data_IF_279966452339
#
_entry.id   IF_279966452339
#
_cell.length_a   1.000
_cell.length_b   1.000
_cell.length_c   1.000
_cell.angle_alpha   90.00
_cell.angle_beta   90.00
_cell.angle_gamma   90.00
#
_symmetry.space_group_name_H-M   'P 1'
#
loop_
_entity.id
_entity.type
_entity.pdbx_description
1 polymer ?
#
# COMPACT_ATOMS: atom_id res chain seq x y z
N UNK A 1 -68.48 23.45 -30.05
CA UNK A 1 -68.02 22.43 -30.36
C UNK A 1 -66.79 22.68 -31.09
N UNK A 2 -65.45 22.89 -29.49
CA UNK A 2 -64.28 23.15 -29.79
C UNK A 2 -63.30 22.14 -29.13
N UNK A 3 -62.08 22.04 -30.08
CA UNK A 3 -61.02 21.78 -29.42
C UNK A 3 -60.64 21.14 -27.60
N UNK A 4 -60.47 19.76 -27.77
CA UNK A 4 -59.35 19.62 -26.84
C UNK A 4 -58.93 18.32 -27.04
N UNK A 5 -57.94 18.53 -27.61
CA UNK A 5 -57.02 17.66 -28.27
C UNK A 5 -55.28 18.47 -28.47
N UNK A 6 -54.71 18.78 -27.07
CA UNK A 6 -53.43 19.05 -27.43
C UNK A 6 -52.55 19.52 -26.29
N UNK A 7 -52.92 19.44 -24.87
CA UNK A 7 -52.55 19.50 -23.24
C UNK A 7 -51.77 17.94 -23.48
N UNK A 8 -52.12 16.82 -23.39
CA UNK A 8 -51.55 15.31 -23.11
C UNK A 8 -49.80 14.79 -23.58
N UNK A 9 -49.89 15.60 -24.73
CA UNK A 9 -48.94 15.10 -25.54
C UNK A 9 -47.09 15.61 -24.78
N UNK A 10 -47.50 16.39 -24.77
CA UNK A 10 -46.13 18.13 -23.97
C UNK A 10 -46.08 17.23 -22.79
N UNK A 11 -46.53 16.64 -21.77
CA UNK A 11 -46.09 16.59 -20.66
C UNK A 11 -45.16 15.40 -19.99
N UNK A 12 -45.59 14.31 -21.15
CA UNK A 12 -44.86 12.71 -21.53
C UNK A 12 -43.87 13.05 -22.28
N UNK A 13 -42.89 14.16 -22.74
CA UNK A 13 -42.14 14.61 -23.65
C UNK A 13 -40.97 15.14 -22.83
N UNK A 14 -40.90 16.03 -21.43
CA UNK A 14 -40.01 16.68 -21.23
C UNK A 14 -39.27 15.74 -20.27
N UNK A 15 -39.56 14.13 -19.54
CA UNK A 15 -38.93 13.83 -18.74
C UNK A 15 -37.89 12.85 -19.81
N UNK A 16 -37.73 12.61 -20.97
CA UNK A 16 -37.61 11.93 -21.77
C UNK A 16 -36.53 12.87 -22.64
N UNK A 17 -36.86 14.02 -22.57
CA UNK A 17 -35.69 14.75 -23.34
C UNK A 17 -34.67 15.31 -22.03
N UNK A 18 -34.90 15.51 -20.67
CA UNK A 18 -34.07 15.26 -19.33
C UNK A 18 -33.12 14.18 -19.41
N UNK A 19 -33.49 13.23 -19.66
CA UNK A 19 -33.17 11.72 -19.60
C UNK A 19 -32.43 11.76 -20.78
N UNK A 20 -31.93 12.08 -21.77
CA UNK A 20 -31.71 12.20 -22.99
C UNK A 20 -30.47 12.95 -23.15
N UNK A 21 -30.67 14.23 -22.47
CA UNK A 21 -29.80 15.35 -21.95
C UNK A 21 -28.64 14.73 -20.98
N UNK A 22 -29.26 14.37 -19.94
CA UNK A 22 -28.42 13.85 -18.80
C UNK A 22 -27.49 12.69 -19.00
N UNK A 23 -28.04 11.77 -19.83
CA UNK A 23 -27.30 10.83 -20.97
C UNK A 23 -25.75 11.52 -21.66
N UNK A 24 -26.35 12.32 -21.81
CA UNK A 24 -25.56 12.51 -23.02
C UNK A 24 -24.01 13.69 -22.46
N UNK A 25 -24.26 14.46 -21.20
CA UNK A 25 -23.79 14.87 -20.36
C UNK A 25 -22.91 14.07 -19.83
N UNK A 26 -23.38 12.75 -19.01
CA UNK A 26 -22.58 11.36 -18.46
C UNK A 26 -21.73 10.97 -19.52
N UNK A 27 -22.21 11.01 -20.89
CA UNK A 27 -21.57 10.30 -21.83
C UNK A 27 -20.15 11.12 -22.16
N UNK A 28 -20.76 12.49 -22.17
CA UNK A 28 -19.51 13.55 -22.65
C UNK A 28 -18.26 13.45 -21.36
N UNK A 29 -19.03 13.72 -20.14
CA UNK A 29 -17.91 14.12 -19.01
C UNK A 29 -16.85 12.24 -18.44
N UNK A 30 -17.72 11.24 -18.79
CA UNK A 30 -17.25 9.59 -18.92
C UNK A 30 -15.64 9.84 -19.88
N UNK A 31 -16.19 10.57 -21.22
CA UNK A 31 -15.29 10.43 -22.75
C UNK A 31 -13.93 10.98 -21.76
N UNK A 32 -14.30 12.57 -21.27
CA UNK A 32 -13.49 13.49 -20.73
C UNK A 32 -12.45 12.57 -20.04
N UNK A 33 -13.00 12.01 -18.39
CA UNK A 33 -12.64 11.44 -17.75
C UNK A 33 -11.79 9.99 -18.08
N UNK A 34 -12.19 9.40 -18.93
CA UNK A 34 -11.66 7.86 -19.36
C UNK A 34 -10.36 8.34 -20.83
N UNK A 35 -9.69 9.82 -20.83
CA UNK A 35 -9.15 10.42 -21.71
C UNK A 35 -7.82 10.07 -20.97
N UNK A 36 -6.47 9.83 -22.32
CA UNK A 36 -5.55 9.88 -21.73
C UNK A 36 -4.69 11.04 -20.92
N UNK A 37 -4.93 12.52 -21.38
CA UNK A 37 -4.76 13.34 -20.80
C UNK A 37 -5.24 13.49 -19.61
N UNK A 38 -6.38 13.52 -19.32
CA UNK A 38 -6.86 13.27 -17.89
C UNK A 38 -6.18 12.31 -17.25
N UNK A 39 -5.96 11.14 -17.63
CA UNK A 39 -5.48 10.35 -16.63
C UNK A 39 -3.68 10.83 -16.21
N UNK A 40 -2.94 11.18 -17.04
CA UNK A 40 -1.92 12.01 -16.76
C UNK A 40 -1.77 13.07 -16.00
N UNK A 41 -3.30 13.99 -15.74
CA UNK A 41 -3.23 14.86 -14.68
C UNK A 41 -3.47 14.79 -13.45
N UNK A 42 -4.56 13.37 -13.28
CA UNK A 42 -4.93 13.10 -12.45
C UNK A 42 -3.55 12.08 -11.68
N UNK A 43 -2.63 12.08 -12.20
CA UNK A 43 -1.51 11.13 -12.12
C UNK A 43 -0.37 11.70 -11.48
N UNK A 44 -0.19 12.89 -11.81
CA UNK A 44 0.50 14.71 -11.54
C UNK A 44 0.05 15.37 -10.56
N UNK A 45 -1.43 15.46 -10.33
CA UNK A 45 -2.05 15.77 -8.64
C UNK A 45 -2.01 14.68 -7.60
N UNK A 46 -1.50 13.43 -8.17
CA UNK A 46 -2.04 12.51 -6.95
C UNK A 46 0.01 12.29 -6.54
N UNK A 47 0.43 12.62 -7.02
CA UNK A 47 1.78 12.87 -6.76
C UNK A 47 2.13 14.54 -6.17
N UNK A 48 1.71 15.38 -6.38
CA UNK A 48 1.72 16.38 -6.22
C UNK A 48 0.92 16.27 -3.91
N UNK A 49 -0.17 15.86 -4.39
CA UNK A 49 -0.86 15.97 -3.17
C UNK A 49 0.02 14.82 -2.01
N UNK A 50 0.54 13.77 -2.69
CA UNK A 50 1.64 12.68 -1.63
C UNK A 50 2.90 13.39 -1.27
N UNK A 51 3.12 14.49 -1.86
CA UNK A 51 4.45 15.41 -1.39
C UNK A 51 4.00 15.99 0.26
N UNK A 52 2.70 16.69 1.08
CA UNK A 52 2.73 16.83 2.08
C UNK A 52 3.13 15.48 3.15
N UNK A 53 2.62 14.60 2.91
CA UNK A 53 2.54 12.75 3.09
C UNK A 53 3.91 12.63 3.55
N UNK A 54 4.86 12.76 2.80
CA UNK A 54 5.99 12.70 2.70
C UNK A 54 7.05 14.00 3.29
N UNK A 55 6.57 15.13 3.48
CA UNK A 55 7.02 15.91 4.24
C UNK A 55 6.94 16.12 5.70
N UNK A 56 5.84 16.23 5.85
CA UNK A 56 5.27 16.24 7.36
C UNK A 56 4.96 14.81 8.18
N UNK A 57 5.14 15.12 9.38
CA UNK A 57 4.44 14.01 10.11
C UNK A 57 3.16 13.32 9.98
N UNK A 58 3.14 12.49 9.76
CA UNK A 58 1.81 11.43 9.62
C UNK A 58 1.82 10.83 11.13
N UNK A 59 0.17 10.95 11.29
CA UNK A 59 -0.74 10.59 12.94
C UNK A 59 -1.16 8.98 12.61
N UNK A 60 -0.62 8.41 11.45
CA UNK A 60 -0.29 7.22 11.40
C UNK A 60 1.08 6.14 11.44
N UNK A 61 2.53 7.18 11.65
CA UNK A 61 3.53 6.70 12.01
C UNK A 61 3.74 7.16 13.40
N UNK A 62 3.43 8.55 13.90
CA UNK A 62 3.94 9.00 15.34
C UNK A 62 2.65 10.29 15.82
N UNK A 63 1.83 10.09 16.58
CA UNK A 63 1.20 11.19 17.14
C UNK A 63 1.54 12.43 17.76
N UNK A 64 2.30 11.14 18.64
CA UNK A 64 3.62 12.40 19.42
C UNK A 64 4.10 13.40 18.34
N UNK A 65 4.72 13.19 17.39
CA UNK A 65 5.75 13.91 16.55
C UNK A 65 4.19 15.04 16.22
N UNK A 66 3.24 14.32 15.69
CA UNK A 66 2.23 15.57 15.07
C UNK A 66 1.99 16.20 16.17
N UNK A 67 1.63 16.13 17.41
CA UNK A 67 0.96 16.80 18.37
C UNK A 67 2.05 17.90 18.76
N UNK A 68 3.64 17.68 18.69
CA UNK A 68 4.30 18.34 19.05
C UNK A 68 4.46 19.49 17.89
N UNK A 69 4.47 19.31 16.53
CA UNK A 69 4.70 19.78 15.40
C UNK A 69 3.65 20.91 15.64
N UNK A 70 2.06 20.29 15.72
CA UNK A 70 1.03 21.09 15.98
C UNK A 70 1.47 22.46 17.17
N UNK A 71 2.08 22.24 18.38
CA UNK A 71 1.90 22.55 19.55
C UNK A 71 3.25 24.01 18.91
N UNK A 72 4.65 23.26 18.90
CA UNK A 72 5.18 24.06 17.48
C UNK A 72 5.45 25.39 16.66
N UNK A 73 4.00 25.03 16.13
CA UNK A 73 3.26 25.95 15.05
C UNK A 73 1.91 26.53 15.38
N UNK A 74 1.39 27.20 16.30
CA UNK A 74 0.45 27.69 16.68
C UNK A 74 -0.94 28.10 15.30
N UNK A 75 -0.11 28.67 14.55
CA UNK A 75 -0.90 29.05 13.36
C UNK A 75 -1.26 28.44 12.33
N UNK A 76 0.05 27.93 11.62
CA UNK A 76 -0.04 26.41 10.43
C UNK A 76 -0.31 25.36 11.19
N UNK A 77 -0.29 25.30 12.22
CA UNK A 77 -0.15 23.51 12.87
C UNK A 77 -1.92 23.14 12.76
N UNK A 78 -2.26 24.42 13.14
CA UNK A 78 -4.36 23.73 12.95
C UNK A 78 -4.41 23.94 11.71
N UNK A 79 -4.17 24.77 11.28
CA UNK A 79 -4.74 24.76 9.52
C UNK A 79 -4.51 23.58 8.93
N UNK A 80 -3.16 22.68 8.73
CA UNK A 80 -2.63 22.11 8.25
C UNK A 80 -3.08 20.63 8.90
N UNK A 81 -3.86 20.60 10.38
CA UNK A 81 -4.69 19.48 10.62
C UNK A 81 -6.00 19.68 9.70
N UNK A 82 -6.68 20.31 9.73
CA UNK A 82 -8.14 20.88 9.47
C UNK A 82 -8.47 20.64 7.48
N UNK A 83 -6.58 20.91 7.31
CA UNK A 83 -6.81 20.60 6.09
C UNK A 83 -6.22 19.00 5.44
N UNK A 84 -6.26 17.88 6.84
CA UNK A 84 -6.03 16.46 6.95
C UNK A 84 -4.57 15.98 6.33
N UNK A 85 -3.52 17.40 6.54
CA UNK A 85 -1.91 17.02 6.11
C UNK A 85 -1.46 16.00 6.53
N UNK A 86 -1.69 16.05 8.18
CA UNK A 86 -0.99 15.02 8.97
C UNK A 86 -1.81 13.51 8.29
N UNK A 87 -2.93 13.44 7.97
CA UNK A 87 -3.36 12.18 7.61
C UNK A 87 -3.63 11.88 5.97
N UNK A 88 -2.71 12.56 5.30
CA UNK A 88 -2.80 12.41 3.51
C UNK A 88 -3.46 11.27 3.18
N UNK A 89 -2.69 9.76 3.08
CA UNK A 89 -3.58 8.81 2.88
C UNK A 89 -4.49 8.31 2.93
N UNK A 90 -4.97 8.78 4.19
CA UNK A 90 -6.16 8.25 4.86
C UNK A 90 -7.30 9.73 4.24
N UNK A 91 -7.05 10.56 4.03
CA UNK A 91 -8.05 12.31 3.85
C UNK A 91 -8.56 11.82 2.46
N UNK A 92 -9.99 12.30 2.68
CA UNK A 92 -11.07 11.90 1.00
C UNK A 92 -10.40 13.38 0.19
N UNK A 93 -9.92 14.03 0.35
CA UNK A 93 -9.63 14.16 -1.60
C UNK A 93 -8.33 13.99 -1.75
N UNK A 94 -7.36 12.84 -0.96
CA UNK A 94 -6.60 12.21 -1.38
C UNK A 94 -7.39 10.98 -2.04
N UNK A 95 -7.63 10.39 -1.28
CA UNK A 95 -8.92 9.45 -1.44
C UNK A 95 -9.52 9.02 -3.00
N UNK A 96 -10.19 10.56 -3.08
CA UNK A 96 -11.08 10.64 -4.03
C UNK A 96 -9.98 11.33 -5.23
N UNK A 97 -9.16 11.81 -5.31
CA UNK A 97 -7.94 11.74 -6.58
C UNK A 97 -7.46 10.31 -7.10
N UNK A 98 -7.75 9.60 -6.12
CA UNK A 98 -6.75 8.08 -6.02
C UNK A 98 -8.12 7.45 -6.86
N UNK A 99 -9.38 7.40 -6.11
CA UNK A 99 -10.42 6.51 -6.86
C UNK A 99 -10.55 7.32 -8.81
N UNK A 100 -10.76 8.60 -9.00
CA UNK A 100 -10.72 9.41 -9.75
C UNK A 100 -9.52 9.01 -10.90
N UNK A 101 -8.45 8.53 -10.84
CA UNK A 101 -7.18 7.97 -11.58
C UNK A 101 -7.71 6.72 -11.61
N UNK A 102 -7.86 5.50 -10.98
CA UNK A 102 -8.26 4.73 -11.34
C UNK A 102 -9.69 3.95 -12.03
N UNK A 103 -10.43 4.64 -11.99
CA UNK A 103 -11.84 5.05 -12.87
C UNK A 103 -11.49 5.13 -14.36
N UNK A 104 -10.56 6.54 -14.05
CA UNK A 104 -9.41 7.02 -15.70
C UNK A 104 -9.14 6.15 -16.58
N UNK A 105 -8.05 5.77 -15.54
CA UNK A 105 -7.07 4.37 -16.14
C UNK A 105 -8.05 3.08 -16.65
N UNK A 106 -8.92 2.37 -16.06
CA UNK A 106 -9.38 1.26 -16.70
C UNK A 106 -10.58 2.03 -17.67
N UNK A 107 -11.08 2.85 -17.72
CA UNK A 107 -11.85 3.44 -18.78
C UNK A 107 -11.28 3.78 -19.81
N UNK A 108 -9.89 4.13 -19.88
CA UNK A 108 -8.67 4.29 -21.18
C UNK A 108 -8.31 3.05 -21.52
N UNK A 109 -8.04 1.97 -20.62
CA UNK A 109 -7.44 0.80 -20.83
C UNK A 109 -8.66 -0.25 -21.66
N UNK A 110 -9.84 0.01 -21.53
CA UNK A 110 -10.45 -1.60 -21.39
C UNK A 110 -11.12 -1.13 -23.64
N UNK A 111 -11.18 -0.22 -23.75
CA UNK A 111 -11.30 0.38 -25.27
C UNK A 111 -10.11 0.04 -26.41
N UNK A 112 -8.88 0.35 -25.39
CA UNK A 112 -7.31 -0.03 -25.79
C UNK A 112 -7.23 -1.58 -26.20
N UNK A 113 -7.88 -2.32 -25.61
CA UNK A 113 -7.69 -4.10 -25.02
C UNK A 113 -8.36 -4.36 -26.14
N UNK A 114 -9.70 -3.79 -26.47
CA UNK A 114 -10.75 -4.11 -27.64
C UNK A 114 -10.59 -4.04 -28.94
N UNK A 115 -9.95 -2.68 -29.27
CA UNK A 115 -8.98 -2.47 -30.27
C UNK A 115 -7.72 -3.45 -30.67
N UNK A 116 -7.07 -3.88 -29.78
CA UNK A 116 -5.81 -4.68 -29.58
C UNK A 116 -6.41 -6.04 -30.06
N UNK A 117 -7.28 -6.53 -29.30
CA UNK A 117 -7.46 -7.49 -29.33
C UNK A 117 -8.46 -8.09 -30.62
N UNK A 118 -9.16 -7.01 -31.45
CA UNK A 118 -9.80 -6.55 -32.80
C UNK A 118 -8.03 -7.07 -34.05
N UNK A 119 -7.51 -6.40 -33.35
CA UNK A 119 -6.41 -5.79 -34.53
C UNK A 119 -5.81 -7.58 -34.81
N UNK A 120 -5.48 -8.21 -33.45
CA UNK A 120 -5.21 -9.57 -33.08
C UNK A 120 -5.51 -10.51 -34.64
N UNK A 121 -7.09 -10.48 -34.30
CA UNK A 121 -7.96 -11.28 -35.22
C UNK A 121 -7.96 -11.05 -36.12
N UNK A 122 -7.97 -9.50 -36.97
CA UNK A 122 -7.98 -9.16 -38.23
C UNK A 122 -6.63 -9.78 -39.16
N UNK A 123 -6.72 -10.20 -40.14
CA UNK A 123 -5.94 -9.91 -40.97
C UNK A 123 -4.81 -8.27 -41.34
N UNK A 124 -3.51 -8.33 -41.75
CA UNK A 124 -2.86 -7.18 -42.18
C UNK A 124 -3.44 -6.08 -42.95
N UNK A 125 -3.60 -4.90 -42.72
CA UNK A 125 -4.31 -4.00 -44.35
C UNK A 125 -4.25 -4.36 -45.32
N UNK A 126 -4.88 -4.23 -46.08
CA UNK A 126 -4.85 -4.28 -47.52
C UNK A 126 -4.09 -2.65 -48.08
N UNK A 127 -2.99 -3.48 -48.73
CA UNK A 127 -2.12 -2.50 -49.62
C UNK A 127 -3.16 -1.47 -50.34
N UNK A 128 -2.48 -0.02 -50.36
CA UNK A 128 -3.02 1.29 -50.85
C UNK A 128 -3.10 0.65 -52.35
N UNK A 129 -4.16 0.85 -53.30
CA UNK A 129 -4.26 1.33 -54.43
C UNK A 129 -2.64 1.51 -55.52
N UNK A 130 -1.86 2.75 -54.68
CA UNK A 130 -0.89 3.87 -55.17
C UNK A 130 0.39 3.52 -54.02
N UNK A 131 0.99 2.53 -54.06
CA UNK A 131 2.25 2.17 -53.31
C UNK A 131 2.69 3.63 -53.57
N UNK A 132 3.02 4.00 -54.61
CA UNK A 132 3.97 5.43 -54.65
C UNK A 132 3.71 6.38 -54.22
N UNK A 133 2.37 6.85 -53.41
CA UNK A 133 2.41 7.38 -52.14
C UNK A 133 3.11 7.23 -50.81
N UNK A 134 3.67 6.09 -50.48
CA UNK A 134 4.27 5.54 -49.15
C UNK A 134 5.37 6.37 -49.11
N UNK A 135 6.04 6.72 -48.13
CA UNK A 135 7.34 7.22 -47.53
C UNK A 135 8.76 6.79 -48.43
N UNK A 136 8.72 5.32 -47.80
CA UNK A 136 9.42 4.17 -49.15
C UNK A 136 8.64 3.34 -49.91
N UNK A 137 8.99 3.56 -50.60
CA UNK A 137 8.72 2.99 -52.10
C UNK A 137 10.03 2.36 -53.28
N UNK A 138 9.71 1.24 -53.74
CA UNK A 138 10.67 1.00 -54.41
C UNK A 138 9.58 0.55 -55.54
N UNK A 139 10.25 0.18 -57.08
CA UNK A 139 9.61 -0.08 -58.19
C UNK A 139 11.14 -0.98 -58.99
N UNK A 140 10.46 -2.55 -59.50
CA UNK A 140 11.60 -2.79 -60.33
C UNK A 140 10.88 -3.73 -60.71
N UNK A 141 11.56 -4.49 -62.31
CA UNK A 141 11.42 -5.73 -62.77
C UNK A 141 12.39 -6.72 -62.26
N UNK A 142 11.54 -7.70 -62.41
CA UNK A 142 12.62 -9.32 -62.31
C UNK A 142 12.02 -10.20 -63.03
N UNK A 143 12.97 -10.97 -63.47
CA UNK A 143 12.45 -12.19 -64.76
C UNK A 143 12.21 -13.45 -64.08
N UNK A 144 11.36 -13.48 -63.69
CA UNK A 144 10.80 -14.81 -62.43
C UNK A 144 9.49 -14.94 -62.62
N UNK A 145 8.86 -16.08 -62.91
CA UNK A 145 7.59 -16.38 -62.94
C UNK A 145 6.92 -16.05 -61.58
N UNK A 146 5.26 -16.07 -61.82
CA UNK A 146 4.92 -14.67 -60.47
C UNK A 146 4.68 -15.73 -58.99
N UNK A 147 4.67 -17.40 -59.45
CA UNK A 147 4.42 -18.01 -58.29
C UNK A 147 5.77 -18.42 -57.40
N UNK A 148 7.05 -17.97 -57.88
CA UNK A 148 8.49 -18.16 -57.55
C UNK A 148 8.56 -16.51 -56.89
N UNK A 149 8.22 -15.64 -57.55
CA UNK A 149 8.32 -14.35 -56.64
C UNK A 149 7.53 -14.29 -55.50
N UNK A 150 5.88 -15.08 -55.56
CA UNK A 150 5.42 -15.30 -54.23
C UNK A 150 6.05 -15.81 -53.21
N UNK A 151 6.50 -17.47 -53.58
CA UNK A 151 7.44 -17.71 -52.76
C UNK A 151 8.85 -17.32 -52.39
N UNK A 152 9.59 -16.51 -52.81
CA UNK A 152 10.19 -15.18 -52.50
C UNK A 152 10.21 -14.47 -51.57
N UNK A 153 9.05 -13.77 -52.01
CA UNK A 153 8.39 -13.09 -50.86
C UNK A 153 7.92 -13.67 -49.48
N UNK A 154 7.08 -14.64 -49.45
CA UNK A 154 7.21 -15.01 -48.24
C UNK A 154 7.98 -15.90 -47.44
N UNK A 155 9.50 -16.13 -48.10
CA UNK A 155 10.44 -16.74 -47.51
C UNK A 155 11.29 -15.80 -46.71
N UNK A 156 11.00 -14.30 -47.52
CA UNK A 156 11.79 -13.56 -46.88
C UNK A 156 10.64 -12.34 -45.42
N UNK A 157 9.64 -12.60 -45.64
CA UNK A 157 8.71 -12.45 -44.37
C UNK A 157 8.27 -13.72 -43.27
N UNK A 158 9.18 -14.41 -43.46
CA UNK A 158 9.52 -15.64 -42.01
C UNK A 158 9.38 -14.94 -40.64
N UNK A 159 8.43 -15.37 -40.13
CA UNK A 159 7.95 -14.42 -38.79
C UNK A 159 7.20 -13.18 -38.86
N UNK A 160 7.08 -12.61 -40.01
CA UNK A 160 5.77 -11.76 -40.13
C UNK A 160 4.20 -12.51 -40.58
N UNK A 161 3.28 -11.72 -40.26
CA UNK A 161 1.91 -11.33 -40.34
C UNK A 161 1.85 -11.36 -41.94
N UNK A 162 1.11 -12.34 -42.52
CA UNK A 162 1.40 -11.93 -43.79
C UNK A 162 -0.42 -12.28 -44.67
N UNK A 163 -1.03 -11.25 -45.46
CA UNK A 163 -2.01 -11.98 -46.18
C UNK A 163 -1.37 -11.75 -47.65
N UNK A 164 -2.09 -12.45 -48.22
CA UNK A 164 -2.17 -12.41 -49.99
C UNK A 164 -3.16 -11.86 -50.37
N UNK A 165 -3.16 -11.31 -50.98
CA UNK A 165 -5.07 -10.44 -51.70
C UNK A 165 -4.37 -11.17 -53.07
N UNK A 166 -5.57 -11.37 -54.26
CA UNK A 166 -5.77 -11.28 -55.31
C UNK A 166 -6.92 -10.25 -55.56
N UNK A 167 -6.48 -9.21 -56.55
CA UNK A 167 -6.93 -7.90 -57.10
C UNK A 167 -7.48 -8.24 -57.84
N UNK A 168 -8.34 -7.04 -59.19
CA UNK A 168 -8.91 -7.17 -60.33
C UNK A 168 -7.69 -6.92 -61.08
N UNK A 169 -7.77 -7.83 -62.30
CA UNK A 169 -6.66 -7.43 -63.59
C UNK A 169 -5.23 -8.67 -63.28
N UNK A 170 -5.96 -9.71 -62.08
CA UNK A 170 -4.28 -10.18 -61.88
C UNK A 170 -3.61 -10.16 -61.22
N UNK A 171 -3.70 -9.47 -60.58
CA UNK A 171 -2.55 -8.72 -59.99
C UNK A 171 -2.34 -9.26 -58.25
N UNK A 172 -1.61 -9.12 -57.76
CA UNK A 172 -1.46 -10.22 -56.15
C UNK A 172 -0.60 -9.03 -55.47
N UNK A 173 -1.65 -8.99 -54.37
CA UNK A 173 -1.07 -7.72 -52.98
C UNK A 173 -0.46 -8.71 -51.67
N UNK A 174 0.60 -8.22 -51.43
CA UNK A 174 0.99 -8.78 -50.32
C UNK A 174 1.35 -7.93 -48.97
N UNK A 175 0.85 -8.52 -48.14
CA UNK A 175 0.73 -7.23 -47.02
C UNK A 175 1.16 -7.66 -46.07
N UNK A 176 2.49 -7.49 -45.03
CA UNK A 176 3.02 -8.16 -44.04
C UNK A 176 2.86 -6.90 -42.56
N UNK A 177 2.83 -7.49 -41.67
CA UNK A 177 2.67 -6.86 -40.37
C UNK A 177 3.93 -7.53 -39.28
N UNK A 178 4.74 -6.58 -38.55
CA UNK A 178 5.75 -7.52 -38.03
C UNK A 178 5.12 -6.18 -36.32
N UNK A 179 5.20 -7.08 -34.92
CA UNK A 179 5.57 -6.20 -34.08
C UNK A 179 4.31 -5.94 -32.93
N UNK A 180 3.19 -6.70 -33.30
CA UNK A 180 2.01 -6.62 -31.91
C UNK A 180 2.29 -7.39 -30.66
N UNK A 181 3.68 -7.61 -30.38
CA UNK A 181 3.95 -7.88 -28.53
C UNK A 181 3.98 -6.77 -28.18
N UNK A 182 4.91 -5.68 -29.01
CA UNK A 182 5.09 -4.20 -28.26
C UNK A 182 3.27 -4.29 -27.77
N UNK A 183 2.49 -3.56 -28.02
CA UNK A 183 1.10 -3.23 -28.00
C UNK A 183 0.64 -4.34 -26.26
N UNK A 184 1.06 -5.74 -26.89
CA UNK A 184 0.74 -6.42 -25.83
C UNK A 184 1.23 -6.44 -24.37
N UNK A 185 2.79 -6.02 -24.83
CA UNK A 185 3.38 -5.92 -23.39
C UNK A 185 3.14 -4.39 -22.86
N UNK A 186 2.52 -3.29 -23.41
CA UNK A 186 2.08 -2.46 -22.91
C UNK A 186 0.84 -2.58 -22.32
N UNK A 187 0.18 -3.50 -22.59
CA UNK A 187 -1.34 -3.74 -22.28
C UNK A 187 -1.26 -4.12 -20.32
N UNK A 188 -0.31 -5.44 -21.11
CA UNK A 188 -0.12 -5.96 -19.53
C UNK A 188 0.32 -5.46 -18.33
N UNK A 189 1.52 -4.21 -19.00
CA UNK A 189 2.11 -3.62 -17.71
C UNK A 189 0.75 -2.67 -17.51
N UNK A 190 -0.25 -1.78 -17.84
CA UNK A 190 -1.10 -1.70 -17.04
C UNK A 190 -2.17 -2.10 -16.90
N UNK A 191 -2.22 -3.47 -16.75
CA UNK A 191 -3.52 -4.35 -16.49
C UNK A 191 -2.80 -4.59 -14.74
N UNK A 192 -1.75 -5.25 -14.71
CA UNK A 192 -0.42 -5.43 -13.74
C UNK A 192 -0.62 -4.23 -12.73
N UNK A 193 -0.55 -3.12 -13.20
CA UNK A 193 -0.76 -1.69 -12.34
C UNK A 193 -2.00 -1.94 -11.52
N UNK A 194 -3.39 -1.68 -12.63
CA UNK A 194 -4.56 -2.11 -12.07
C UNK A 194 -4.66 -3.16 -11.10
N UNK A 195 -4.11 -4.44 -10.88
CA UNK A 195 -4.17 -5.57 -10.58
C UNK A 195 -3.24 -5.08 -8.68
N UNK A 196 -2.29 -4.57 -9.11
CA UNK A 196 -1.27 -3.37 -7.56
C UNK A 196 -2.35 -3.04 -7.07
N UNK A 197 -3.26 -1.92 -7.73
CA UNK A 197 -3.83 -1.24 -7.01
C UNK A 197 -4.81 -1.60 -6.42
N UNK A 198 -5.80 -2.46 -7.13
CA UNK A 198 -7.00 -3.38 -6.57
C UNK A 198 -6.21 -4.23 -5.47
N UNK A 199 -5.39 -4.92 -5.36
CA UNK A 199 -4.77 -5.38 -4.23
C UNK A 199 -4.38 -4.83 -3.12
N UNK A 200 -3.84 -3.74 -3.22
CA UNK A 200 -3.92 -2.88 -2.11
C UNK A 200 -5.09 -2.22 -1.74
N UNK A 201 -5.96 -1.87 -2.30
CA UNK A 201 -7.05 -1.20 -1.78
C UNK A 201 -7.92 -2.38 -1.10
N UNK A 202 -7.85 -3.53 -1.39
CA UNK A 202 -8.36 -4.99 -0.75
C UNK A 202 -7.79 -5.06 0.64
N UNK A 203 -6.35 -4.76 0.67
CA UNK A 203 -5.65 -5.16 1.65
C UNK A 203 -6.06 -3.92 2.86
N UNK A 204 -5.97 -2.54 2.04
CA UNK A 204 -6.63 -1.83 3.27
C UNK A 204 -7.83 -1.70 4.00
N UNK A 205 -8.68 -2.41 2.92
CA UNK A 205 -10.21 -2.85 3.20
C UNK A 205 -10.68 -3.67 4.45
N UNK A 206 -9.60 -5.04 4.10
CA UNK A 206 -9.80 -6.32 5.03
C UNK A 206 -8.34 -6.74 5.59
N UNK A 207 -7.40 -5.82 5.58
CA UNK A 207 -6.12 -6.15 6.38
C UNK A 207 -6.08 -5.75 7.99
N UNK A 208 -5.36 -5.85 8.69
CA UNK A 208 -4.83 -5.52 9.69
C UNK A 208 -3.53 -4.81 10.17
N UNK A 209 -3.19 -4.20 10.95
CA UNK A 209 -1.61 -3.97 11.21
C UNK A 209 -2.02 -3.61 12.81
N UNK A 210 -0.81 -4.19 13.28
CA UNK A 210 -0.55 -4.09 14.77
C UNK A 210 0.54 -4.35 15.16
N UNK A 211 0.85 -3.30 15.99
CA UNK A 211 2.61 -3.22 16.60
C UNK A 211 2.53 -4.12 17.75
N UNK A 212 3.58 -4.53 18.59
CA UNK A 212 3.54 -4.26 19.90
C UNK A 212 5.10 -4.64 20.48
N UNK A 213 5.31 -4.19 21.82
CA UNK A 213 6.63 -4.05 22.03
C UNK A 213 7.08 -5.53 22.69
N UNK A 214 8.04 -6.30 22.65
CA UNK A 214 8.15 -7.71 23.09
C UNK A 214 9.87 -7.71 23.89
N UNK A 215 9.60 -7.88 25.04
CA UNK A 215 10.79 -7.75 25.96
C UNK A 215 11.50 -9.35 25.23
N UNK A 216 12.79 -9.11 24.87
CA UNK A 216 14.05 -10.11 24.67
C UNK A 216 14.67 -10.60 25.59
N UNK A 217 13.71 -11.82 26.61
CA UNK A 217 14.10 -12.14 27.73
C UNK A 217 13.30 -13.71 27.97
N UNK A 218 13.00 -14.23 26.62
CA UNK A 218 12.28 -15.68 26.67
C UNK A 218 10.93 -15.56 27.62
N UNK A 219 10.37 -14.19 27.84
CA UNK A 219 9.49 -14.13 28.60
C UNK A 219 8.15 -14.52 28.27
N UNK A 220 6.92 -14.12 28.71
CA UNK A 220 5.44 -14.82 28.54
C UNK A 220 5.30 -14.32 27.28
N UNK A 221 6.03 -13.16 26.32
CA UNK A 221 5.57 -13.03 25.12
C UNK A 221 4.62 -12.28 24.53
N UNK A 222 3.60 -12.54 23.18
CA UNK A 222 2.85 -12.36 22.92
C UNK A 222 2.01 -13.01 22.07
N UNK A 223 0.53 -12.82 22.26
CA UNK A 223 -0.36 -13.87 21.35
C UNK A 223 -1.13 -12.96 20.80
N UNK A 224 -1.34 -13.36 19.09
CA UNK A 224 -2.52 -12.48 18.64
C UNK A 224 -3.65 -13.04 18.65
N UNK A 225 -4.26 -12.39 20.06
CA UNK A 225 -6.24 -13.27 20.39
C UNK A 225 -6.99 -12.07 20.21
N UNK A 226 -6.58 -10.92 20.21
CA UNK A 226 -7.59 -9.49 19.98
C UNK A 226 -6.78 -8.37 20.15
N UNK A 227 -7.73 -7.41 19.51
CA UNK A 227 -7.17 -5.93 19.40
C UNK A 227 -6.35 -5.27 20.52
N UNK A 228 -6.31 -5.41 21.74
CA UNK A 228 -6.59 -5.05 23.12
C UNK A 228 -4.62 -5.31 23.44
N UNK A 229 -4.23 -6.64 22.70
CA UNK A 229 -2.80 -7.00 23.37
C UNK A 229 -2.22 -6.39 22.58
N UNK A 230 -2.16 -5.17 21.45
CA UNK A 230 -1.39 -4.87 20.60
C UNK A 230 -1.36 -3.01 21.11
N UNK A 231 -0.09 -2.83 21.47
CA UNK A 231 0.15 -1.42 21.74
C UNK A 231 -0.32 -0.04 20.51
N UNK A 232 -0.90 -0.53 19.39
CA UNK A 232 -1.16 -0.17 18.33
C UNK A 232 -1.74 -0.94 17.12
N UNK A 233 -2.94 -0.80 17.36
CA UNK A 233 -3.83 -1.78 16.47
C UNK A 233 -4.50 -1.04 15.25
N UNK A 234 -4.82 -1.30 13.92
CA UNK A 234 -5.40 -0.70 13.03
C UNK A 234 -6.16 -1.70 12.15
N UNK A 235 -7.63 -1.76 12.19
CA UNK A 235 -8.24 -2.58 11.03
C UNK A 235 -8.29 -1.70 9.88
N UNK A 236 -8.45 -2.35 8.55
CA UNK A 236 -9.65 -2.11 7.38
C UNK A 236 -10.38 -1.98 7.85
N UNK A 237 -11.72 -1.22 6.60
CA UNK A 237 -12.94 -0.84 7.42
C UNK A 237 -13.66 -1.63 7.21
N UNK A 238 -13.44 -3.12 6.53
CA UNK A 238 -14.14 -4.51 6.25
C UNK A 238 -13.53 -5.25 8.06
N UNK A 239 -13.17 -5.27 8.76
CA UNK A 239 -12.08 -5.73 9.28
C UNK A 239 -12.42 -5.05 11.17
N UNK A 240 -13.43 -6.04 11.70
CA UNK A 240 -13.72 -5.75 13.57
C UNK A 240 -12.66 -5.91 14.36
N UNK A 241 -11.94 -6.93 13.70
CA UNK A 241 -10.63 -6.83 14.64
C UNK A 241 -10.99 -8.30 15.74
N UNK A 242 -11.81 -8.98 15.19
CA UNK A 242 -12.61 -10.24 15.85
C UNK A 242 -11.71 -11.01 14.45
N UNK A 243 -11.77 -12.83 15.09
CA UNK A 243 -11.32 -13.41 14.46
C UNK A 243 -9.83 -13.28 13.20
N UNK A 244 -9.29 -12.78 14.17
CA UNK A 244 -7.55 -12.85 14.12
C UNK A 244 -6.82 -14.20 14.09
N UNK A 245 -5.90 -14.47 12.74
CA UNK A 245 -5.55 -15.95 13.06
C UNK A 245 -4.52 -16.36 14.63
N UNK A 246 -4.87 -16.85 15.08
CA UNK A 246 -3.98 -17.16 15.97
C UNK A 246 -3.06 -17.52 16.17
N UNK A 247 -1.42 -16.70 16.91
CA UNK A 247 -0.25 -17.11 16.98
C UNK A 247 0.46 -16.37 17.98
N UNK A 248 1.36 -16.61 18.70
CA UNK A 248 2.01 -16.54 20.11
C UNK A 248 3.40 -16.27 19.19
N UNK A 249 4.40 -15.54 20.04
CA UNK A 249 5.68 -15.42 19.92
C UNK A 249 6.25 -15.15 21.01
N UNK A 250 7.32 -15.62 21.26
CA UNK A 250 8.49 -15.27 22.26
C UNK A 250 9.93 -14.88 21.96
N UNK A 251 10.36 -13.52 22.01
CA UNK A 251 11.56 -13.03 22.06
C UNK A 251 12.38 -13.77 23.07
N UNK A 252 13.61 -14.23 22.07
CA UNK A 252 14.61 -15.26 23.11
C UNK A 252 15.59 -14.17 23.24
N UNK A 253 15.86 -13.47 22.27
CA UNK A 253 16.82 -12.69 22.73
C UNK A 253 16.77 -11.69 21.60
N UNK A 254 17.85 -10.58 21.41
CA UNK A 254 17.88 -9.60 20.53
C UNK A 254 19.07 -9.20 19.83
N UNK A 255 19.75 -8.74 18.68
CA UNK A 255 21.20 -7.98 18.53
C UNK A 255 21.04 -6.87 17.55
N UNK A 256 21.68 -6.02 17.69
CA UNK A 256 21.90 -5.21 17.05
C UNK A 256 23.21 -4.75 16.10
N UNK A 257 23.68 -4.94 14.95
CA UNK A 257 24.85 -4.92 14.58
C UNK A 257 24.92 -3.50 13.79
N UNK A 258 25.77 -2.30 14.46
CA UNK A 258 26.24 -1.16 13.27
C UNK A 258 27.49 -1.48 12.65
N UNK A 259 27.82 -0.57 12.06
CA UNK A 259 28.86 0.10 11.07
C UNK A 259 29.45 0.64 12.05
N UNK A 260 30.92 1.16 11.51
CA UNK A 260 31.63 1.73 13.04
C UNK A 260 31.63 3.13 12.46
N UNK A 261 30.43 3.61 11.52
CA UNK A 261 29.86 4.50 11.39
C UNK A 261 28.78 5.27 12.28
N UNK A 262 28.58 4.03 12.90
CA UNK A 262 26.93 4.18 14.12
C UNK A 262 25.48 4.08 13.25
N UNK A 263 25.91 3.91 11.65
CA UNK A 263 24.56 3.66 10.82
C UNK A 263 24.46 2.06 11.27
N UNK A 264 23.13 1.55 11.39
CA UNK A 264 22.58 0.18 11.78
C UNK A 264 22.53 -0.70 10.80
N UNK A 265 23.45 -1.55 10.40
CA UNK A 265 23.25 -2.37 9.68
C UNK A 265 22.88 -4.03 9.63
N UNK A 266 22.60 -4.14 10.52
CA UNK A 266 21.52 -5.89 10.98
C UNK A 266 20.94 -5.44 12.12
N UNK A 267 19.42 -5.76 11.81
CA UNK A 267 18.78 -6.01 13.18
C UNK A 267 18.16 -7.63 13.79
N UNK A 268 18.64 -8.37 14.23
CA UNK A 268 17.90 -9.88 14.48
C UNK A 268 16.86 -10.32 15.56
N UNK A 269 16.14 -10.75 15.86
CA UNK A 269 15.43 -11.52 16.42
C UNK A 269 15.27 -12.72 16.64
N UNK A 270 15.88 -13.62 17.55
CA UNK A 270 15.41 -15.38 18.20
C UNK A 270 14.55 -15.41 18.59
N UNK A 271 13.51 -16.16 17.97
CA UNK A 271 12.21 -15.93 18.30
C UNK A 271 11.57 -17.71 18.45
N UNK A 272 11.09 -17.77 19.16
CA UNK A 272 9.94 -19.45 19.43
C UNK A 272 8.49 -18.73 18.88
N UNK A 273 7.88 -19.51 18.17
CA UNK A 273 6.90 -18.95 17.49
C UNK A 273 5.62 -20.33 17.24
N UNK A 274 4.46 -20.15 17.59
CA UNK A 274 3.47 -20.98 17.40
C UNK A 274 2.14 -20.37 16.76
N UNK A 275 1.67 -21.11 15.90
CA UNK A 275 0.51 -20.76 15.10
C UNK A 275 -0.48 -22.28 14.71
N UNK A 276 -1.17 -21.79 13.95
CA UNK A 276 -2.09 -22.74 14.04
C UNK A 276 -2.63 -24.06 14.56
N UNK A 277 -2.36 -25.39 14.46
CA UNK A 277 -2.48 -26.65 15.32
C UNK A 277 -1.27 -26.30 16.33
N UNK A 278 -0.15 -26.11 16.23
CA UNK A 278 0.98 -25.58 17.34
C UNK A 278 0.87 -25.13 18.33
N UNK A 279 -0.52 -24.30 18.61
CA UNK A 279 -0.91 -23.84 19.89
C UNK A 279 -1.82 -25.09 20.30
N UNK A 280 -2.70 -25.65 20.00
CA UNK A 280 -3.26 -27.10 20.58
C UNK A 280 -2.21 -27.73 21.31
N UNK A 281 -1.02 -28.26 20.46
CA UNK A 281 -0.53 -29.33 20.72
C UNK A 281 0.84 -28.48 21.81
N UNK A 282 1.07 -27.11 22.10
CA UNK A 282 1.88 -26.47 22.99
C UNK A 282 3.24 -26.60 21.91
N UNK A 283 3.39 -26.75 20.58
CA UNK A 283 4.74 -26.78 20.01
C UNK A 283 5.31 -25.80 19.52
N UNK A 284 6.58 -25.24 20.02
CA UNK A 284 6.63 -24.08 19.62
C UNK A 284 8.26 -24.15 18.72
N UNK A 285 8.03 -23.18 17.81
CA UNK A 285 9.41 -23.72 16.30
C UNK A 285 10.44 -22.75 16.21
N UNK A 286 11.54 -22.66 16.60
CA UNK A 286 12.50 -21.43 16.73
C UNK A 286 12.63 -20.70 15.35
N UNK A 287 12.65 -19.31 15.03
CA UNK A 287 13.00 -18.74 13.89
C UNK A 287 13.50 -17.53 14.17
N UNK A 288 14.67 -17.64 12.69
CA UNK A 288 15.19 -16.07 12.93
C UNK A 288 14.67 -14.55 12.63
N UNK A 289 14.29 -13.91 12.88
CA UNK A 289 13.64 -13.01 12.34
C UNK A 289 14.54 -11.85 11.91
N UNK A 290 14.21 -11.42 10.96
CA UNK A 290 15.54 -10.19 10.29
C UNK A 290 14.58 -8.65 9.44
N UNK A 291 15.17 -7.90 9.76
CA UNK A 291 14.85 -6.70 8.99
C UNK A 291 15.07 -7.45 7.36
N UNK A 292 13.61 -7.19 6.83
CA UNK A 292 13.03 -8.02 5.38
C UNK A 292 12.95 -8.98 5.21
N UNK A 293 13.39 -10.05 6.48
CA UNK A 293 12.72 -11.43 6.33
C UNK A 293 11.92 -11.96 7.58
N UNK A 294 10.26 -11.52 7.36
CA UNK A 294 9.55 -11.36 8.03
C UNK A 294 8.75 -13.21 8.23
N UNK A 295 8.43 -13.37 9.55
CA UNK A 295 7.87 -14.59 9.84
C UNK A 295 6.32 -14.71 9.06
N UNK A 296 6.40 -16.03 8.53
CA UNK A 296 4.69 -16.14 7.47
C UNK A 296 4.42 -16.94 8.44
N UNK A 297 3.14 -16.61 8.98
CA UNK A 297 1.83 -17.78 10.38
C UNK A 297 0.58 -17.89 8.96
N UNK A 298 -0.17 -18.84 9.34
CA UNK A 298 -1.09 -18.75 8.58
C UNK A 298 -1.98 -17.84 8.93
N UNK A 299 -1.96 -17.11 7.89
CA UNK A 299 -3.16 -15.67 7.58
C UNK A 299 -2.03 -13.82 7.82
N UNK A 300 -1.09 -14.14 9.07
CA UNK A 300 -0.55 -12.82 8.98
C UNK A 300 1.36 -12.92 9.25
N UNK A 301 2.20 -11.56 8.70
CA UNK A 301 3.14 -11.71 8.99
C UNK A 301 3.89 -10.61 9.54
N UNK A 302 4.71 -11.12 10.33
CA UNK A 302 5.30 -10.71 11.69
C UNK A 302 6.41 -10.11 10.71
N UNK A 303 6.93 -8.85 11.45
CA UNK A 303 7.98 -8.11 11.00
C UNK A 303 8.78 -7.08 11.77
N UNK A 304 10.24 -7.29 11.77
CA UNK A 304 11.08 -6.40 12.76
C UNK A 304 10.95 -5.32 12.34
N UNK A 305 10.31 -4.44 13.37
CA UNK A 305 10.27 -3.04 12.84
C UNK A 305 11.22 -2.08 13.32
N UNK A 306 12.17 -2.44 14.76
CA UNK A 306 12.94 -1.58 15.34
C UNK A 306 12.93 -2.17 16.79
N UNK A 307 14.07 -1.74 17.31
CA UNK A 307 14.28 -2.20 18.82
C UNK A 307 14.17 -1.02 19.82
N UNK A 308 14.05 -1.18 20.97
CA UNK A 308 14.38 0.15 22.47
C UNK A 308 14.57 -0.92 23.34
N UNK A 309 14.85 -0.24 24.90
CA UNK A 309 15.30 -0.95 26.07
C UNK A 309 14.27 -1.11 26.91
N UNK A 310 14.55 -2.06 27.44
CA UNK A 310 13.38 -2.19 28.58
C UNK A 310 14.49 -2.29 30.01
N UNK A 311 14.40 -1.00 30.74
CA UNK A 311 14.97 -1.10 32.07
C UNK A 311 14.68 -1.88 33.20
N UNK A 312 15.40 -2.58 34.18
CA UNK A 312 15.00 -3.77 35.13
C UNK A 312 14.62 -2.19 36.21
N UNK A 313 14.26 -2.42 37.01
CA UNK A 313 13.88 -1.67 38.28
C UNK A 313 13.77 -2.55 39.39
N UNK A 314 14.87 -2.34 40.86
CA UNK A 314 14.60 -3.25 42.27
C UNK A 314 13.94 -2.34 43.24
N UNK A 315 13.29 -2.32 43.63
CA UNK A 315 12.69 -2.17 44.63
C UNK A 315 12.44 -2.62 46.14
N UNK A 316 13.34 -2.31 47.00
CA UNK A 316 13.43 -2.58 48.35
C UNK A 316 12.83 -2.05 49.76
N UNK A 317 11.82 -3.08 49.79
CA UNK A 317 10.50 -1.95 50.94
C UNK A 317 10.95 -2.18 52.50
N UNK A 318 10.50 -1.10 53.48
CA UNK A 318 11.18 -0.98 54.29
C UNK A 318 11.26 -2.38 55.71
N UNK A 319 10.78 -3.50 55.11
CA UNK A 319 10.91 -5.19 55.26
C UNK A 319 11.74 -5.15 55.33
N UNK A 320 12.77 -4.94 54.32
CA UNK A 320 13.89 -5.38 53.84
C UNK A 320 13.44 -6.56 52.48
N UNK A 321 12.19 -6.40 52.04
CA UNK A 321 11.67 -7.34 50.56
C UNK A 321 12.33 -6.43 50.20
N UNK A 322 12.29 -7.06 48.51
CA UNK A 322 13.04 -6.71 47.67
C UNK A 322 12.05 -6.87 46.36
N UNK A 323 11.39 -6.20 44.91
CA UNK A 323 10.94 -6.57 44.13
C UNK A 323 11.20 -6.08 42.56
N UNK A 324 11.46 -6.94 41.60
CA UNK A 324 12.27 -6.08 40.36
C UNK A 324 11.34 -6.90 39.23
N UNK A 325 10.85 -5.81 39.17
CA UNK A 325 10.26 -5.70 37.30
C UNK A 325 11.10 -5.05 36.36
N UNK A 326 11.06 -5.62 34.89
CA UNK A 326 11.25 -5.30 33.94
C UNK A 326 9.80 -4.52 32.57
N UNK A 327 10.35 -3.30 32.66
CA UNK A 327 9.13 -2.38 32.10
C UNK A 327 9.86 -2.01 30.71
N UNK A 328 9.01 -2.15 29.66
CA UNK A 328 9.38 -2.23 28.33
C UNK A 328 8.77 -0.37 28.19
N UNK A 329 9.91 0.78 27.66
CA UNK A 329 10.04 1.80 28.00
C UNK A 329 9.72 2.18 26.25
N UNK A 330 8.40 2.98 25.98
CA UNK A 330 8.69 3.31 24.22
C UNK A 330 9.62 4.11 23.83
N UNK A 331 9.92 4.29 23.12
CA UNK A 331 11.09 5.48 22.28
C UNK A 331 10.10 6.01 21.60
N UNK A 332 10.19 7.36 22.21
CA UNK A 332 9.62 9.08 21.99
C UNK A 332 10.56 9.31 20.70
N UNK A 333 12.01 9.03 20.42
CA UNK A 333 12.64 9.06 19.36
C UNK A 333 13.06 8.37 18.83
N UNK A 334 13.39 7.71 17.49
CA UNK A 334 14.10 6.10 16.85
C UNK A 334 15.27 6.81 16.91
N UNK A 335 16.47 7.37 17.23
CA UNK A 335 17.32 8.07 16.40
C UNK A 335 18.51 7.62 17.69
N UNK A 336 17.66 8.60 18.71
CA UNK A 336 18.53 8.65 20.08
C UNK A 336 18.20 7.73 21.13
N UNK A 337 17.11 7.09 21.02
CA UNK A 337 16.40 6.11 21.61
C UNK A 337 15.69 6.69 23.09
N UNK A 338 15.65 7.86 23.31
CA UNK A 338 14.88 8.58 24.12
C UNK A 338 13.61 7.89 24.61
N UNK A 339 13.22 6.94 25.35
CA UNK A 339 12.39 6.70 26.03
C UNK A 339 11.33 7.37 27.46
N UNK A 340 9.92 6.99 27.00
CA UNK A 340 9.39 7.18 28.28
C UNK A 340 8.86 5.64 28.91
N UNK A 341 8.29 5.62 30.27
CA UNK A 341 7.89 4.64 30.64
C UNK A 341 7.29 4.83 32.14
N UNK A 342 6.52 4.51 32.27
CA UNK A 342 5.84 3.87 33.85
C UNK A 342 5.47 2.89 34.16
N UNK A 343 6.01 2.41 35.93
CA UNK A 343 5.77 1.00 36.16
C UNK A 343 5.30 1.68 37.84
N UNK A 344 4.55 0.61 38.42
CA UNK A 344 3.99 0.28 39.41
C UNK A 344 4.43 -0.42 39.76
N UNK A 345 4.91 -0.37 41.62
CA UNK A 345 5.29 -2.05 42.58
C UNK A 345 4.28 -2.10 43.78
N UNK A 346 4.03 -3.43 43.65
CA UNK A 346 3.01 -3.60 45.15
C UNK A 346 3.83 -3.45 46.17
N UNK A 347 3.47 -3.07 47.58
CA UNK A 347 4.23 -3.31 48.39
C UNK A 347 3.92 -4.85 48.98
N UNK A 348 4.95 -6.03 49.79
CA UNK A 348 4.65 -7.22 50.01
C UNK A 348 3.90 -7.21 51.36
N UNK A 349 3.49 -8.31 51.22
CA UNK A 349 2.04 -8.41 52.38
C UNK A 349 2.09 -8.43 53.67
N UNK A 350 3.81 -8.90 53.79
CA UNK A 350 4.33 -8.39 54.92
C UNK A 350 4.72 -7.20 56.10
N UNK A 351 4.85 -5.94 54.39
CA UNK A 351 4.45 -4.40 54.89
C UNK A 351 3.22 -4.26 55.18
N UNK A 352 2.15 -4.65 54.45
CA UNK A 352 0.88 -3.55 54.80
C UNK A 352 0.18 -4.98 54.52
N UNK A 353 -0.32 -5.30 55.26
CA UNK A 353 -1.64 -7.05 55.45
C UNK A 353 -2.77 -6.61 54.83
N UNK A 354 -3.34 -5.57 55.08
CA UNK A 354 -4.35 -4.86 54.73
C UNK A 354 -4.35 -4.36 53.27
N UNK A 355 -5.03 -5.57 51.91
CA UNK A 355 -5.48 -5.15 50.43
C UNK A 355 -5.46 -3.18 50.63
N UNK A 356 -6.40 -2.65 51.04
CA UNK A 356 -6.32 -1.44 50.38
C UNK A 356 -5.09 -0.65 51.18
N UNK A 357 -4.49 -0.84 52.24
CA UNK A 357 -3.47 -0.30 52.55
C UNK A 357 -2.24 -0.41 51.60
N UNK A 358 -2.16 -1.45 51.16
CA UNK A 358 -1.16 -2.31 50.18
C UNK A 358 -1.13 -1.28 48.71
N UNK A 359 -3.01 -0.72 48.50
CA UNK A 359 -3.19 0.00 47.08
C UNK A 359 -2.75 1.47 47.30
N UNK A 360 -3.06 2.14 48.47
CA UNK A 360 -2.50 3.12 49.23
C UNK A 360 -1.06 3.50 49.31
N UNK A 361 -0.02 2.35 49.45
CA UNK A 361 1.19 2.05 49.64
C UNK A 361 1.48 1.79 48.66
N UNK A 362 1.61 1.94 46.96
CA UNK A 362 1.98 1.86 45.87
C UNK A 362 2.63 3.10 45.54
N UNK A 363 4.42 2.24 45.11
CA UNK A 363 5.50 3.17 44.43
C UNK A 363 4.93 2.87 43.01
N UNK A 364 4.57 4.16 42.33
CA UNK A 364 4.61 4.63 40.92
C UNK A 364 5.85 5.25 40.43
N UNK A 365 6.90 4.53 39.76
CA UNK A 365 8.04 5.13 38.76
C UNK A 365 7.52 5.71 37.37
N UNK A 366 7.70 6.59 37.33
CA UNK A 366 7.68 7.40 36.03
C UNK A 366 9.19 8.17 35.68
N UNK A 367 9.44 7.91 34.50
CA UNK A 367 10.38 8.43 34.15
C UNK A 367 10.74 8.60 32.41
N UNK A 368 12.22 9.25 32.18
CA UNK A 368 12.58 9.22 30.68
C UNK A 368 14.08 7.90 30.59
N UNK A 369 14.26 7.66 30.01
CA UNK A 369 15.28 6.56 29.85
C UNK A 369 16.26 7.06 28.43
N UNK A 370 17.20 7.99 28.61
CA UNK A 370 18.22 8.53 27.42
C UNK A 370 19.77 7.17 27.63
N UNK A 371 18.90 6.60 26.78
CA UNK A 371 20.66 5.90 26.46
C UNK A 371 21.89 6.34 25.90
N UNK A 372 21.46 7.23 25.19
CA UNK A 372 23.04 8.56 24.68
C UNK A 372 23.50 9.79 24.87
N UNK A 373 22.65 10.02 25.98
CA UNK A 373 22.82 11.08 26.76
C UNK A 373 23.84 11.55 27.52
N UNK A 374 24.99 12.14 27.78
CA UNK A 374 26.19 12.36 28.69
C UNK A 374 25.82 13.88 29.16
N UNK A 375 26.52 13.47 30.58
CA UNK A 375 26.75 14.80 31.72
C UNK A 375 27.92 15.56 30.81
N UNK A 376 27.25 17.02 31.05
CA UNK A 376 28.05 17.94 30.82
C UNK A 376 28.00 19.01 32.05
N UNK A 377 28.88 19.17 32.54
CA UNK A 377 28.65 19.81 33.88
C UNK A 377 27.18 18.91 35.09
N UNK A 378 26.30 20.05 35.07
CA UNK A 378 25.33 19.63 35.67
C UNK A 378 23.86 19.68 34.86
N UNK A 379 24.32 19.88 33.68
CA UNK A 379 23.12 19.48 32.88
C UNK A 379 23.43 18.24 31.43
N UNK A 380 21.96 17.42 31.73
CA UNK A 380 22.22 16.27 30.59
C UNK A 380 21.94 16.80 29.27
N UNK A 381 22.80 16.52 28.44
CA UNK A 381 22.94 16.90 27.01
C UNK A 381 22.87 16.12 25.93
#
# INVERSE_FOLDING_TARGET
>A
MTDNATAGGRIRRLPRLIIRESVRLLRHNWRRLTSMSTALVLLFLLALAALPGAMLPQRNLNVQKVSQYIAAQPTLGPLFDKLELFDVFSSFWFTAIYVLLFLSLIGCLVPRLQAHLGALRSQPVRAPRNLSRLPHHFHGVVDISHDEALTRVRQSLKGWRVAVRSEKDSEVTVSAEKGYLREAGNLVFHFSLIGLLVTVAIGKLVGYEGSVIVIADGGPGFCNTSPAVYDSFRAGSATDGTGLAPFCIKVNDFSADYLDTGQAEMFTSNISYQSGQDIATNTWKDYRLRVNEPLRTDGARVYLTGHGYAPQFTVTFPDGQSRTETMQFQPDDAVTFLSSGALRFDPPGGSFPNPDERRKNQIAIEGLFAPTAAFSGTLLT
#
